data_IF_911482944178
#
_entry.id   IF_911482944178
#
_cell.length_a   1.000
_cell.length_b   1.000
_cell.length_c   1.000
_cell.angle_alpha   90.00
_cell.angle_beta   90.00
_cell.angle_gamma   90.00
#
_symmetry.space_group_name_H-M   'P 1'
#
loop_
_entity.id
_entity.type
_entity.pdbx_description
1 polymer ?
#
# COMPACT_ATOMS: atom_id res chain seq x y z
N UNK A 1 32.27 48.93 -81.31
CA UNK A 1 31.33 47.18 -80.84
C UNK A 1 32.39 46.65 -80.17
N UNK A 2 31.93 46.88 -78.83
CA UNK A 2 32.61 46.07 -77.15
C UNK A 2 31.25 46.17 -76.68
N UNK A 3 31.69 44.65 -76.54
CA UNK A 3 30.40 43.92 -75.33
C UNK A 3 31.04 43.99 -74.23
N UNK A 4 30.31 44.49 -73.35
CA UNK A 4 30.52 44.75 -71.44
C UNK A 4 29.90 43.37 -71.23
N UNK A 5 30.73 42.39 -71.01
CA UNK A 5 30.00 41.09 -70.04
C UNK A 5 30.14 41.97 -68.25
N UNK A 6 29.02 42.06 -67.75
CA UNK A 6 28.79 42.21 -66.30
C UNK A 6 28.10 40.94 -65.79
N UNK A 7 29.47 40.51 -64.85
CA UNK A 7 29.47 39.38 -64.08
C UNK A 7 28.74 39.58 -62.02
N UNK A 8 27.31 39.03 -62.48
CA UNK A 8 26.79 39.29 -61.16
C UNK A 8 27.51 38.25 -60.12
N UNK A 9 28.07 38.91 -59.19
CA UNK A 9 28.49 38.11 -58.24
C UNK A 9 27.50 37.47 -57.24
N UNK A 10 26.76 36.58 -56.56
CA UNK A 10 25.89 36.26 -56.13
C UNK A 10 27.16 35.89 -54.25
N UNK A 11 26.49 36.89 -53.70
CA UNK A 11 26.89 36.74 -52.36
C UNK A 11 25.84 35.99 -51.23
N UNK A 12 26.32 34.54 -51.10
CA UNK A 12 25.56 33.51 -50.45
C UNK A 12 25.67 33.58 -49.35
N UNK A 13 24.44 34.39 -48.42
CA UNK A 13 24.75 34.53 -46.59
C UNK A 13 24.29 33.26 -45.97
N UNK A 14 25.40 32.58 -45.41
CA UNK A 14 24.75 31.39 -44.98
C UNK A 14 24.69 31.71 -43.76
N UNK A 15 23.35 31.41 -43.03
CA UNK A 15 22.54 32.00 -41.52
C UNK A 15 23.30 30.78 -41.14
N UNK A 16 24.10 30.51 -40.24
CA UNK A 16 23.92 29.45 -39.30
C UNK A 16 22.87 29.18 -38.09
N UNK A 17 21.75 28.81 -38.37
CA UNK A 17 21.38 28.66 -37.28
C UNK A 17 21.91 27.46 -36.10
N UNK A 18 22.21 28.09 -35.25
CA UNK A 18 22.33 27.75 -33.46
C UNK A 18 20.67 26.82 -33.28
N UNK A 19 21.09 25.70 -33.82
CA UNK A 19 20.03 24.51 -32.58
C UNK A 19 20.43 24.71 -31.18
N UNK A 20 19.93 24.73 -30.63
CA UNK A 20 19.89 25.04 -28.85
C UNK A 20 18.83 23.27 -28.98
N UNK A 21 20.02 22.42 -29.16
CA UNK A 21 19.88 21.24 -28.62
C UNK A 21 19.34 21.48 -26.88
N UNK A 22 17.94 21.18 -26.91
CA UNK A 22 17.51 21.00 -25.64
C UNK A 22 17.17 19.87 -25.16
N UNK A 23 18.09 19.57 -24.17
CA UNK A 23 18.19 18.02 -23.76
C UNK A 23 16.95 18.42 -23.07
N UNK A 24 16.07 18.01 -23.36
CA UNK A 24 14.62 17.59 -22.90
C UNK A 24 14.76 16.22 -22.06
N UNK A 25 15.75 16.30 -20.61
CA UNK A 25 15.55 14.88 -20.03
C UNK A 25 13.86 14.26 -20.00
N UNK A 26 13.61 13.47 -20.88
CA UNK A 26 12.66 12.65 -20.64
C UNK A 26 12.58 11.94 -19.53
N UNK A 27 11.98 12.38 -18.29
CA UNK A 27 11.69 11.85 -17.37
C UNK A 27 10.64 10.92 -17.95
N UNK A 28 10.48 9.78 -17.68
CA UNK A 28 9.73 8.68 -17.45
C UNK A 28 8.76 8.68 -16.93
N UNK A 29 8.16 9.83 -16.84
CA UNK A 29 6.94 9.63 -16.27
C UNK A 29 6.27 8.03 -16.01
N UNK A 30 6.22 7.95 -14.49
CA UNK A 30 5.82 6.54 -14.55
C UNK A 30 3.94 6.63 -14.45
N UNK A 31 3.47 6.19 -15.17
CA UNK A 31 2.00 5.50 -15.56
C UNK A 31 1.29 5.27 -14.48
N UNK A 32 0.70 6.33 -13.54
CA UNK A 32 -0.23 5.59 -12.91
C UNK A 32 -1.72 4.58 -13.16
N UNK A 33 -1.72 4.75 -14.20
CA UNK A 33 -2.79 4.29 -14.53
C UNK A 33 -2.09 2.91 -15.24
N UNK A 34 -3.21 1.41 -14.67
CA UNK A 34 -2.70 0.31 -14.70
C UNK A 34 -1.49 -0.29 -14.34
N UNK A 35 -0.70 0.26 -13.47
CA UNK A 35 1.05 0.46 -12.43
C UNK A 35 1.30 -1.28 -12.31
N UNK A 36 -0.08 -1.58 -11.78
CA UNK A 36 0.22 -2.89 -11.68
C UNK A 36 -0.44 -3.96 -12.16
N UNK A 37 0.06 -5.21 -12.61
CA UNK A 37 -0.46 -6.00 -13.06
C UNK A 37 -1.21 -7.77 -12.82
N UNK A 38 -2.04 -8.19 -12.73
CA UNK A 38 -2.06 -9.25 -11.87
C UNK A 38 -1.37 -10.46 -12.28
N UNK A 39 0.17 -10.80 -12.62
CA UNK A 39 0.54 -11.29 -13.29
C UNK A 39 2.20 -11.42 -11.55
N UNK A 40 2.02 -9.73 -11.30
CA UNK A 40 3.42 -9.20 -10.38
C UNK A 40 1.88 -9.66 -9.16
N UNK A 41 0.76 -9.32 -8.92
CA UNK A 41 0.19 -9.58 -7.62
C UNK A 41 -0.07 -11.18 -7.53
N UNK A 42 -0.28 -11.87 -8.72
CA UNK A 42 -0.21 -13.48 -8.63
C UNK A 42 1.11 -13.62 -7.84
N UNK A 43 2.64 -13.48 -8.12
CA UNK A 43 3.50 -13.75 -8.10
C UNK A 43 4.11 -13.09 -6.16
N UNK A 44 3.77 -12.37 -5.50
CA UNK A 44 3.40 -11.64 -4.27
C UNK A 44 2.87 -12.68 -3.26
N UNK A 45 1.24 -12.73 -3.90
CA UNK A 45 0.18 -13.73 -3.40
C UNK A 45 0.75 -15.13 -3.03
N UNK A 46 0.60 -15.78 -4.26
CA UNK A 46 1.37 -16.79 -4.27
C UNK A 46 2.69 -17.90 -3.39
N UNK A 47 3.35 -16.64 -3.46
CA UNK A 47 4.29 -16.79 -2.86
C UNK A 47 3.48 -16.65 -0.41
N UNK A 48 3.18 -15.42 -0.77
CA UNK A 48 2.42 -15.51 0.93
C UNK A 48 1.68 -16.15 1.48
N UNK A 49 1.01 -16.90 0.71
CA UNK A 49 -0.15 -18.09 0.77
C UNK A 49 -0.05 -19.16 0.12
N UNK A 50 1.35 -19.56 0.22
CA UNK A 50 2.14 -20.89 -0.08
C UNK A 50 2.01 -21.73 1.31
N UNK A 51 1.74 -22.98 1.40
CA UNK A 51 2.17 -23.99 2.14
C UNK A 51 3.75 -24.06 3.07
N UNK A 52 4.82 -23.35 2.40
CA UNK A 52 5.80 -23.54 2.79
C UNK A 52 6.14 -22.16 3.94
N UNK A 53 5.10 -21.77 4.06
CA UNK A 53 4.99 -20.46 5.02
C UNK A 53 4.11 -20.80 6.46
N UNK A 54 3.69 -22.17 6.01
CA UNK A 54 2.99 -23.21 7.47
C UNK A 54 1.82 -21.85 7.87
N UNK A 55 1.48 -20.96 6.55
CA UNK A 55 0.04 -20.23 7.66
C UNK A 55 0.89 -19.12 8.57
N UNK A 56 2.48 -18.58 8.22
CA UNK A 56 2.14 -17.37 8.64
C UNK A 56 2.45 -17.18 10.63
N UNK A 57 2.45 -18.01 11.11
CA UNK A 57 1.28 -17.48 12.58
C UNK A 57 3.06 -16.99 13.24
N UNK A 58 2.82 -15.80 14.24
CA UNK A 58 3.61 -14.74 14.38
C UNK A 58 4.81 -15.75 15.67
N UNK A 59 6.18 -15.41 15.02
CA UNK A 59 7.21 -16.14 15.58
C UNK A 59 7.66 -17.65 15.47
N UNK A 60 6.67 -18.15 14.28
CA UNK A 60 6.97 -19.49 13.67
C UNK A 60 8.27 -19.29 12.48
N UNK A 61 8.50 -20.30 12.14
CA UNK A 61 9.78 -20.26 10.73
C UNK A 61 8.84 -19.69 9.80
N UNK A 62 7.77 -19.58 9.37
CA UNK A 62 6.82 -19.81 8.45
C UNK A 62 6.88 -18.16 8.39
N UNK A 63 6.47 -17.19 9.32
CA UNK A 63 6.41 -16.10 9.03
C UNK A 63 8.09 -15.49 8.86
N UNK A 64 8.88 -15.95 9.64
CA UNK A 64 10.49 -15.73 9.63
C UNK A 64 10.60 -15.92 7.86
N UNK A 65 10.31 -16.83 6.61
CA UNK A 65 10.50 -16.37 5.43
C UNK A 65 9.52 -15.22 4.62
N UNK A 66 8.46 -15.01 5.42
CA UNK A 66 8.14 -14.07 4.67
C UNK A 66 8.52 -12.67 4.98
N UNK A 67 8.76 -12.69 6.64
CA UNK A 67 9.89 -11.52 6.99
C UNK A 67 11.12 -11.14 6.17
N UNK A 68 11.96 -12.20 5.43
CA UNK A 68 13.15 -11.97 4.81
C UNK A 68 12.56 -11.68 3.34
N UNK A 69 11.50 -12.20 2.98
CA UNK A 69 10.83 -12.06 1.62
C UNK A 69 10.55 -11.01 1.44
N UNK A 70 9.61 -9.78 2.31
CA UNK A 70 9.44 -8.66 2.44
C UNK A 70 10.35 -7.62 2.80
N UNK A 71 11.57 -7.80 3.29
CA UNK A 71 12.63 -7.12 3.27
C UNK A 71 13.38 -7.10 2.35
N UNK A 72 13.59 -8.04 1.79
CA UNK A 72 14.02 -8.07 -0.06
C UNK A 72 13.41 -7.59 -1.15
N UNK A 73 11.63 -7.66 -0.85
CA UNK A 73 11.06 -6.84 -1.70
C UNK A 73 10.97 -4.86 -1.44
N UNK A 74 11.33 -4.76 -0.95
CA UNK A 74 12.17 -3.37 0.10
C UNK A 74 13.37 -2.73 -0.42
N UNK A 75 14.23 -3.99 -0.19
CA UNK A 75 15.76 -3.78 -0.42
C UNK A 75 15.54 -3.13 -1.90
N UNK A 76 14.95 -4.66 -2.77
CA UNK A 76 15.17 -4.42 -4.56
C UNK A 76 14.30 -3.10 -5.14
N UNK A 77 13.63 -2.55 -4.36
CA UNK A 77 13.12 -1.54 -4.67
C UNK A 77 13.79 -0.10 -4.05
N UNK A 78 14.39 -0.29 -3.86
CA UNK A 78 15.52 0.62 -3.41
C UNK A 78 14.63 1.57 -2.10
N UNK A 79 13.92 0.79 -1.21
CA UNK A 79 13.26 1.81 0.19
C UNK A 79 14.40 1.60 0.83
N UNK A 80 14.39 2.20 1.99
CA UNK A 80 15.25 2.85 3.05
C UNK A 80 14.78 1.74 4.02
N UNK A 81 14.99 1.05 5.17
CA UNK A 81 14.33 1.09 6.30
C UNK A 81 14.23 2.33 7.21
N UNK A 82 13.30 2.63 7.94
CA UNK A 82 13.14 3.27 8.81
C UNK A 82 13.49 3.50 9.79
N UNK A 83 14.08 2.62 10.65
CA UNK A 83 15.32 2.32 11.82
C UNK A 83 16.28 1.75 11.64
N UNK A 84 17.19 1.22 12.40
CA UNK A 84 18.00 0.79 12.06
C UNK A 84 18.56 -0.31 10.61
N UNK A 85 17.34 -1.52 10.79
CA UNK A 85 17.07 -2.14 9.85
C UNK A 85 15.41 -2.39 9.78
N UNK A 86 15.00 -2.73 8.58
CA UNK A 86 13.73 -3.00 8.33
C UNK A 86 13.04 -3.47 9.85
N UNK A 87 13.85 -4.27 10.36
CA UNK A 87 12.69 -4.96 11.39
C UNK A 87 12.89 -4.34 12.72
N UNK A 88 11.48 -4.05 12.87
CA UNK A 88 10.85 -3.56 14.37
C UNK A 88 10.54 -4.88 14.98
N UNK A 89 11.85 -5.21 15.87
CA UNK A 89 11.18 -6.29 16.76
C UNK A 89 9.86 -5.92 18.04
N UNK A 90 9.05 -6.73 18.59
CA UNK A 90 8.03 -6.73 19.12
C UNK A 90 8.46 -6.84 20.60
N UNK A 91 8.15 -5.80 21.21
CA UNK A 91 8.63 -6.27 22.36
C UNK A 91 7.64 -6.52 23.77
N UNK A 92 5.99 -6.51 23.07
CA UNK A 92 5.01 -7.12 23.69
C UNK A 92 4.16 -8.71 23.26
N UNK A 93 5.30 -9.44 23.17
CA UNK A 93 4.59 -9.93 22.23
C UNK A 93 6.37 -11.07 23.08
N UNK A 94 5.77 -12.74 23.09
CA UNK A 94 6.49 -13.50 23.83
C UNK A 94 7.34 -14.19 23.08
N UNK A 95 7.12 -14.43 21.61
CA UNK A 95 7.85 -15.00 20.94
C UNK A 95 8.45 -14.02 20.16
N UNK A 96 9.91 -14.48 19.64
CA UNK A 96 10.25 -13.18 18.41
C UNK A 96 9.66 -12.99 17.26
N UNK A 97 9.23 -11.84 16.93
CA UNK A 97 8.66 -11.60 15.56
C UNK A 97 8.72 -10.02 15.29
N UNK A 98 8.31 -9.71 14.13
CA UNK A 98 8.84 -8.01 13.46
C UNK A 98 7.64 -7.77 13.10
N UNK A 99 7.62 -6.19 12.80
CA UNK A 99 6.81 -5.62 11.98
C UNK A 99 8.20 -5.07 11.35
N UNK A 100 7.34 -5.30 9.59
CA UNK A 100 8.76 -4.61 8.57
C UNK A 100 8.65 -3.13 8.29
N UNK A 101 9.35 -2.74 8.35
CA UNK A 101 8.95 -1.21 8.11
C UNK A 101 9.91 -0.54 7.03
N UNK A 102 9.32 -0.29 5.76
CA UNK A 102 10.25 0.48 4.87
C UNK A 102 10.19 1.96 5.12
N UNK A 103 10.92 3.14 4.18
CA UNK A 103 10.71 4.25 4.27
C UNK A 103 11.31 5.00 3.46
N UNK A 104 10.19 5.67 2.35
CA UNK A 104 9.97 6.90 1.15
C UNK A 104 10.08 7.67 1.82
N UNK A 105 11.48 8.94 2.07
CA UNK A 105 11.43 10.40 2.13
C UNK A 105 10.54 10.72 1.33
N UNK A 106 10.09 11.93 1.86
CA UNK A 106 8.82 13.15 0.71
C UNK A 106 9.72 14.04 -0.04
N UNK A 107 8.98 14.42 -0.86
CA UNK A 107 9.93 15.45 -1.47
C UNK A 107 10.13 16.90 -2.14
N UNK A 108 8.85 16.96 -0.88
CA UNK A 108 8.33 18.51 -0.81
C UNK A 108 8.98 19.14 0.59
N UNK A 109 9.80 19.88 0.46
CA UNK A 109 10.86 20.63 1.72
C UNK A 109 9.91 21.20 3.05
N UNK A 110 8.64 21.05 2.21
CA UNK A 110 7.90 21.53 3.88
C UNK A 110 6.83 20.61 4.25
N UNK A 111 6.87 19.43 3.70
CA UNK A 111 5.87 18.39 3.67
C UNK A 111 6.06 17.26 4.35
N UNK A 112 7.83 17.12 4.06
CA UNK A 112 8.58 14.98 3.95
C UNK A 112 8.75 15.43 5.58
N UNK A 113 8.62 16.28 6.36
CA UNK A 113 8.40 15.54 7.91
C UNK A 113 7.35 15.68 8.47
N UNK A 114 5.78 15.40 7.68
CA UNK A 114 4.63 14.98 7.72
C UNK A 114 4.43 13.87 7.24
N UNK A 115 4.06 12.66 7.57
CA UNK A 115 4.04 11.14 7.64
C UNK A 115 3.00 10.87 7.31
N UNK A 116 2.86 9.87 6.36
CA UNK A 116 1.52 8.74 5.99
C UNK A 116 2.24 6.81 6.71
N UNK A 117 0.93 6.39 6.80
CA UNK A 117 1.51 4.75 7.11
C UNK A 117 0.30 4.26 6.09
N UNK A 118 1.36 3.26 5.25
CA UNK A 118 0.13 2.38 4.33
C UNK A 118 0.71 1.17 4.63
N UNK A 119 0.10 0.77 4.98
CA UNK A 119 0.34 -1.22 5.79
C UNK A 119 -1.02 -2.34 5.71
N UNK A 120 -0.22 -3.21 6.26
CA UNK A 120 -0.97 -4.71 6.13
C UNK A 120 -0.37 -5.47 7.01
N UNK A 121 -1.27 -6.20 8.29
CA UNK A 121 -0.19 -7.32 8.19
C UNK A 121 -0.49 -8.79 7.57
N UNK A 122 0.74 -9.16 8.04
CA UNK A 122 1.56 -10.25 7.04
C UNK A 122 1.72 -11.53 7.75
N UNK A 123 1.38 -11.72 8.77
CA UNK A 123 1.17 -13.03 10.06
C UNK A 123 -0.43 -13.43 9.49
N UNK A 124 -0.60 -14.65 9.66
CA UNK A 124 -2.33 -15.46 9.78
C UNK A 124 -1.87 -16.17 11.11
N UNK A 125 -3.16 -17.45 10.98
CA UNK A 125 -3.46 -18.27 12.36
C UNK A 125 -2.37 -19.67 12.09
N UNK A 126 -1.62 -19.91 11.40
CA UNK A 126 -0.66 -20.60 11.25
C UNK A 126 -1.33 -22.07 10.85
N UNK A 127 -1.09 -23.39 11.52
CA UNK A 127 -1.41 -24.73 11.95
C UNK A 127 -2.97 -24.40 12.68
N UNK A 128 -3.79 -25.18 11.78
CA UNK A 128 -4.81 -25.17 12.10
C UNK A 128 -5.74 -26.48 12.84
N UNK A 129 -6.97 -27.07 13.31
CA UNK A 129 -7.69 -28.27 12.72
C UNK A 129 -7.73 -28.63 11.44
N UNK A 130 -7.46 -29.62 10.99
CA UNK A 130 -7.73 -30.00 9.43
C UNK A 130 -9.16 -30.08 9.27
N UNK A 131 -9.09 -29.80 7.93
CA UNK A 131 -10.45 -29.70 6.96
C UNK A 131 -9.88 -30.70 5.66
N UNK A 132 -10.62 -31.58 5.56
CA UNK A 132 -9.99 -32.79 4.34
C UNK A 132 -8.83 -33.09 4.47
N UNK A 133 -8.05 -33.27 5.61
CA UNK A 133 -6.38 -33.31 5.44
C UNK A 133 -5.64 -32.56 5.59
N UNK A 134 -6.32 -30.87 4.96
CA UNK A 134 -5.34 -30.04 5.06
C UNK A 134 -5.54 -29.14 6.60
N UNK A 135 -4.45 -29.06 7.09
CA UNK A 135 -4.60 -27.99 8.65
C UNK A 135 -3.81 -26.66 8.09
N UNK A 136 -2.92 -26.35 6.94
CA UNK A 136 -2.45 -25.20 6.92
C UNK A 136 -3.64 -24.31 6.71
N UNK A 137 -3.57 -23.02 7.75
CA UNK A 137 -4.21 -21.91 7.42
C UNK A 137 -3.12 -21.02 6.56
N UNK A 138 -3.27 -21.07 4.94
CA UNK A 138 -2.93 -19.90 4.29
C UNK A 138 -2.97 -18.21 4.10
N UNK A 139 -3.74 -18.29 4.46
CA UNK A 139 -4.61 -17.07 4.40
C UNK A 139 -4.32 -16.16 3.49
N UNK A 140 -5.01 -16.51 2.76
CA UNK A 140 -4.49 -15.94 0.74
C UNK A 140 -5.33 -14.67 0.89
N UNK A 141 -6.47 -14.24 1.16
CA UNK A 141 -7.36 -13.67 1.56
C UNK A 141 -7.14 -12.42 2.69
N UNK A 142 -6.61 -13.65 3.93
CA UNK A 142 -6.64 -13.17 5.07
C UNK A 142 -4.92 -13.08 5.63
N UNK A 143 -3.96 -12.01 5.50
CA UNK A 143 -4.03 -11.00 4.54
C UNK A 143 -3.21 -10.96 3.75
N UNK A 144 -2.61 -12.14 2.40
CA UNK A 144 -1.26 -12.00 1.95
C UNK A 144 -2.19 -11.25 0.79
N UNK A 145 -3.78 -10.81 0.57
CA UNK A 145 -3.94 -9.82 -0.33
C UNK A 145 -3.82 -8.35 0.06
N UNK A 146 -4.19 -8.17 1.15
CA UNK A 146 -3.71 -6.76 1.65
C UNK A 146 -2.16 -6.31 2.05
N UNK A 147 -1.22 -7.44 2.21
CA UNK A 147 0.11 -7.48 2.10
C UNK A 147 0.92 -7.23 0.63
N UNK A 148 0.08 -7.78 -0.21
CA UNK A 148 0.36 -7.80 -1.70
C UNK A 148 0.09 -6.36 -2.27
N UNK A 149 -1.00 -5.90 -2.00
CA UNK A 149 -1.22 -4.45 -2.37
C UNK A 149 -0.26 -3.21 -1.68
N UNK A 150 0.14 -3.68 -0.14
CA UNK A 150 1.00 -2.70 0.23
C UNK A 150 2.59 -2.80 -0.64
N UNK A 151 2.48 -3.77 -0.75
CA UNK A 151 4.15 -4.33 -1.88
C UNK A 151 3.93 -3.71 -3.07
N UNK A 152 2.81 -3.63 -3.94
CA UNK A 152 2.47 -2.92 -5.33
C UNK A 152 2.46 -1.13 -5.13
N UNK A 153 1.33 -0.40 -4.35
CA UNK A 153 1.75 0.48 -4.08
C UNK A 153 3.06 1.04 -3.34
N UNK A 154 4.00 0.40 -2.63
CA UNK A 154 5.34 0.24 -2.16
C UNK A 154 6.21 0.64 -3.11
N UNK A 155 6.15 -0.21 -4.65
CA UNK A 155 6.67 -0.09 -5.77
C UNK A 155 6.35 0.92 -6.61
N UNK A 156 5.24 1.36 -6.54
CA UNK A 156 5.07 2.75 -7.33
C UNK A 156 5.41 3.68 -7.19
N UNK A 157 5.54 4.20 -5.04
CA UNK A 157 6.10 5.11 -4.97
C UNK A 157 7.87 5.44 -5.05
N UNK A 158 8.30 4.12 -5.09
CA UNK A 158 9.51 3.93 -5.27
C UNK A 158 10.37 4.15 -6.61
N UNK A 159 9.66 4.04 -7.15
CA UNK A 159 9.88 4.23 -8.82
C UNK A 159 9.67 5.58 -8.94
N UNK A 160 8.18 6.15 -8.64
CA UNK A 160 7.56 7.42 -8.96
C UNK A 160 8.35 8.36 -8.13
N UNK A 161 8.82 8.19 -7.20
CA UNK A 161 8.79 9.71 -6.21
C UNK A 161 8.41 10.67 -6.25
N UNK A 162 6.89 10.32 -6.37
CA UNK A 162 5.80 11.47 -6.73
C UNK A 162 5.21 11.87 -4.90
N UNK A 163 5.62 11.57 -3.91
CA UNK A 163 4.90 11.73 -2.58
C UNK A 163 5.38 13.21 -2.23
N UNK A 164 4.98 13.97 -2.09
CA UNK A 164 5.28 15.25 -1.30
C UNK A 164 5.56 14.88 0.68
N UNK A 165 5.20 13.75 0.76
CA UNK A 165 5.47 13.70 2.86
C UNK A 165 5.63 12.63 2.30
N UNK A 166 6.48 12.28 3.45
CA UNK A 166 7.11 11.13 3.73
C UNK A 166 6.15 9.77 4.02
N UNK A 167 6.56 8.43 3.70
CA UNK A 167 6.00 7.52 3.93
C UNK A 167 6.14 6.06 4.70
N UNK A 168 6.05 5.31 4.99
CA UNK A 168 6.40 4.46 5.75
C UNK A 168 5.50 3.65 5.35
N UNK A 169 5.93 2.40 4.83
CA UNK A 169 5.65 1.06 4.28
C UNK A 169 5.71 0.03 5.06
N UNK A 170 4.21 -0.43 6.14
CA UNK A 170 4.29 -1.06 7.20
C UNK A 170 3.32 -2.91 7.06
N UNK A 171 4.43 -3.27 7.22
CA UNK A 171 3.76 -4.90 7.18
C UNK A 171 3.92 -4.99 8.72
N UNK A 172 2.37 -5.47 8.90
CA UNK A 172 2.06 -5.74 10.64
C UNK A 172 2.50 -7.48 11.15
N UNK A 173 3.10 -7.38 11.98
CA UNK A 173 3.05 -9.15 12.75
C UNK A 173 1.91 -9.34 14.52
N UNK A 174 1.54 -10.32 14.03
CA UNK A 174 1.09 -10.32 15.22
C UNK A 174 -0.33 -9.44 15.45
N UNK A 175 -0.86 -9.42 14.26
CA UNK A 175 -2.17 -8.45 14.26
C UNK A 175 -3.37 -9.98 14.92
N UNK A 176 -3.45 -11.43 14.55
CA UNK A 176 -3.78 -12.53 14.82
C UNK A 176 -3.87 -12.43 16.36
N UNK A 177 -3.13 -12.01 17.10
CA UNK A 177 -2.82 -12.18 18.19
C UNK A 177 -3.06 -10.79 19.64
N UNK A 178 -4.11 -10.44 18.62
CA UNK A 178 -4.58 -9.04 18.87
C UNK A 178 -3.97 -7.85 18.70
N UNK A 179 -3.90 -7.43 17.45
CA UNK A 179 -2.87 -6.42 17.04
C UNK A 179 -1.62 -5.60 17.71
N UNK A 180 -0.96 -6.98 18.35
CA UNK A 180 0.48 -6.65 18.83
C UNK A 180 1.40 -5.62 18.35
N UNK A 181 1.53 -6.08 16.85
CA UNK A 181 2.73 -5.36 15.99
C UNK A 181 1.96 -3.92 16.10
N UNK A 182 1.02 -3.47 15.56
CA UNK A 182 0.50 -2.22 15.78
C UNK A 182 0.03 -1.78 16.56
N UNK A 183 0.10 -1.94 17.72
CA UNK A 183 0.08 -1.09 19.05
C UNK A 183 1.62 -1.17 19.25
N UNK A 184 2.43 -1.88 19.22
CA UNK A 184 3.66 -1.56 19.46
C UNK A 184 4.40 -1.00 18.61
N UNK A 185 4.26 -0.74 17.33
CA UNK A 185 4.67 0.44 16.35
C UNK A 185 4.19 1.79 16.67
N UNK A 186 2.73 2.29 16.94
CA UNK A 186 1.88 3.01 17.01
C UNK A 186 2.33 3.39 18.80
N UNK A 187 2.75 3.04 19.53
CA UNK A 187 3.20 3.57 20.79
C UNK A 187 4.66 4.18 20.32
N UNK A 188 5.22 3.52 19.78
CA UNK A 188 7.29 3.65 19.43
C UNK A 188 7.41 4.89 18.82
N UNK A 189 6.21 4.80 17.39
CA UNK A 189 6.16 6.25 16.76
C UNK A 189 5.65 7.27 17.10
N UNK A 190 4.62 7.01 18.51
CA UNK A 190 4.39 8.13 18.95
C UNK A 190 5.09 8.96 20.04
N UNK A 191 5.51 8.03 20.94
CA UNK A 191 7.02 8.29 21.91
C UNK A 191 8.06 9.09 21.19
N UNK A 192 8.30 8.67 19.51
CA UNK A 192 8.87 9.47 18.71
C UNK A 192 8.69 10.83 18.30
N UNK A 193 7.76 11.29 18.97
CA UNK A 193 6.31 12.86 18.25
C UNK A 193 6.99 12.73 16.70
N UNK A 194 6.68 11.55 15.86
CA UNK A 194 6.39 11.73 14.19
C UNK A 194 5.17 12.51 14.03
N UNK A 195 5.08 13.33 13.22
CA UNK A 195 3.60 14.01 12.70
C UNK A 195 3.20 13.10 11.97
N UNK A 196 2.48 12.29 12.34
CA UNK A 196 1.44 11.04 11.99
C UNK A 196 0.65 12.14 11.03
N UNK A 197 0.05 12.42 9.59
CA UNK A 197 -1.19 12.75 8.82
C UNK A 197 -2.18 12.13 8.70
N UNK A 198 -2.04 10.75 8.42
CA UNK A 198 -3.09 9.55 8.48
C UNK A 198 -2.29 8.12 8.34
N UNK A 199 -2.86 7.03 8.28
CA UNK A 199 -2.78 5.75 7.97
C UNK A 199 -3.68 5.21 7.24
N UNK A 200 -3.39 4.25 6.25
CA UNK A 200 -4.30 3.73 5.45
C UNK A 200 -3.91 2.13 5.42
N UNK A 201 -4.73 1.57 5.76
CA UNK A 201 -4.65 0.23 6.06
C UNK A 201 -5.39 -0.98 5.06
N UNK A 202 -4.73 -2.03 4.27
CA UNK A 202 -5.61 -2.96 3.38
C UNK A 202 -5.48 -4.52 4.21
N UNK A 203 -6.63 -4.77 4.06
CA UNK A 203 -7.57 -5.97 4.91
C UNK A 203 -8.62 -6.67 3.67
N UNK A 204 -7.85 -7.81 3.64
CA UNK A 204 -9.17 -8.96 2.84
C UNK A 204 -9.79 -8.32 1.52
N UNK A 205 -8.66 -8.01 0.61
CA UNK A 205 -9.20 -7.24 -0.68
C UNK A 205 -8.98 -9.18 -1.57
N UNK A 206 -9.29 -9.69 -1.04
CA UNK A 206 -8.69 -11.30 -2.23
C UNK A 206 -9.95 -10.80 -3.42
N UNK A 207 -11.44 -11.36 -2.66
CA UNK A 207 -12.39 -11.50 -3.25
C UNK A 207 -13.33 -10.10 -3.21
N UNK A 208 -13.95 -9.98 -4.77
CA UNK A 208 -15.20 -8.73 -5.09
C UNK A 208 -16.62 -9.04 -4.30
N UNK A 209 -17.11 -8.44 -3.57
CA UNK A 209 -18.24 -8.17 -3.16
C UNK A 209 -19.24 -7.99 -4.01
N UNK A 210 -20.06 -8.80 -3.69
CA UNK A 210 -21.30 -9.25 -4.39
C UNK A 210 -22.45 -7.67 -4.50
N UNK A 211 -21.74 -6.76 -5.18
CA UNK A 211 -22.49 -5.62 -5.04
C UNK A 211 -21.52 -4.83 -6.18
N UNK A 212 -22.22 -3.79 -7.07
CA UNK A 212 -21.14 -2.95 -7.80
C UNK A 212 -21.30 -1.55 -7.63
N UNK A 213 -21.71 -0.87 -6.49
CA UNK A 213 -22.05 0.27 -6.43
C UNK A 213 -20.78 0.94 -5.57
N UNK A 214 -19.47 0.12 -5.39
CA UNK A 214 -18.47 0.51 -4.25
C UNK A 214 -17.27 -0.43 -5.15
N UNK A 215 -16.27 0.15 -5.01
CA UNK A 215 -15.27 -0.83 -4.87
C UNK A 215 -14.81 -1.39 -3.44
N UNK A 216 -14.79 -0.79 -3.06
CA UNK A 216 -14.40 -0.91 -1.43
C UNK A 216 -15.27 -0.37 -0.02
N UNK A 217 -15.09 -0.76 0.80
CA UNK A 217 -15.79 -0.21 1.66
C UNK A 217 -14.59 0.24 3.04
N UNK A 218 -15.24 1.24 3.51
CA UNK A 218 -13.91 1.80 5.03
C UNK A 218 -14.65 1.45 6.06
N UNK A 219 -13.83 1.09 7.22
CA UNK A 219 -14.23 1.27 8.57
C UNK A 219 -13.76 2.03 9.29
N UNK A 220 -14.87 2.34 10.07
CA UNK A 220 -15.01 3.48 10.95
C UNK A 220 -15.28 4.63 9.63
N UNK A 221 -16.41 4.11 8.51
CA UNK A 221 -16.53 5.29 7.63
C UNK A 221 -17.31 6.78 8.36
N UNK A 222 -18.08 6.92 9.42
CA UNK A 222 -18.62 8.48 10.24
C UNK A 222 -17.62 8.76 10.90
N UNK A 223 -16.47 8.36 10.98
CA UNK A 223 -14.82 8.69 12.18
C UNK A 223 -14.45 9.91 11.46
N UNK A 224 -14.38 9.51 9.69
CA UNK A 224 -13.37 10.84 9.21
C UNK A 224 -13.90 11.46 7.84
N UNK A 225 -13.31 12.35 7.48
CA UNK A 225 -13.87 12.52 6.09
C UNK A 225 -13.09 11.44 4.68
N UNK A 226 -12.19 10.83 5.50
CA UNK A 226 -11.13 10.25 4.56
C UNK A 226 -12.11 9.42 3.13
N UNK A 227 -13.26 8.63 3.11
CA UNK A 227 -14.00 8.36 2.57
C UNK A 227 -14.91 9.42 1.28
N UNK A 228 -15.07 10.54 1.59
CA UNK A 228 -15.48 11.76 0.87
C UNK A 228 -14.52 11.83 -0.19
N UNK A 229 -12.83 12.44 0.60
CA UNK A 229 -11.89 12.88 -0.19
C UNK A 229 -11.32 11.86 -1.14
N UNK A 230 -11.54 10.42 -0.80
CA UNK A 230 -10.69 9.50 -1.87
C UNK A 230 -12.39 9.55 -2.78
N UNK A 231 -13.20 9.16 -2.67
CA UNK A 231 -14.41 9.54 -3.84
C UNK A 231 -14.26 10.88 -4.69
N UNK A 232 -13.99 11.88 -4.11
CA UNK A 232 -13.58 13.05 -4.83
C UNK A 232 -12.36 13.09 -6.04
N UNK A 233 -11.56 12.37 -4.86
CA UNK A 233 -10.06 12.65 -6.25
C UNK A 233 -10.42 11.53 -7.05
N UNK A 234 -11.29 10.04 -6.97
CA UNK A 234 -11.46 8.85 -7.53
C UNK A 234 -12.07 9.85 -8.60
N UNK A 235 -13.21 10.61 -8.45
CA UNK A 235 -13.82 11.00 -9.25
C UNK A 235 -15.06 9.92 -9.73
N UNK A 236 -15.22 9.16 -8.84
CA UNK A 236 -16.01 8.26 -8.77
C UNK A 236 -16.75 7.49 -7.48
N UNK A 237 -17.48 7.03 -7.21
CA UNK A 237 -17.66 6.14 -6.01
C UNK A 237 -16.87 4.81 -5.60
N UNK A 238 -15.19 5.17 -5.29
CA UNK A 238 -14.87 3.92 -4.91
C UNK A 238 -14.95 3.56 -3.81
N UNK A 239 -14.95 4.39 -2.56
CA UNK A 239 -15.46 3.76 -1.04
C UNK A 239 -16.83 4.31 -0.95
N UNK A 240 -17.42 3.36 -0.14
CA UNK A 240 -18.82 3.22 0.51
C UNK A 240 -18.97 2.61 1.94
N UNK A 241 -19.70 2.40 2.73
CA UNK A 241 -20.42 1.90 3.80
C UNK A 241 -21.15 0.41 3.41
N UNK A 242 -20.80 -0.55 4.21
CA UNK A 242 -20.95 -1.45 4.66
C UNK A 242 -22.40 -1.81 6.42
N UNK A 243 -23.45 -2.55 6.53
CA UNK A 243 -23.79 -2.47 8.16
C UNK A 243 -22.73 -3.57 8.86
N UNK A 244 -22.29 -4.01 8.08
CA UNK A 244 -21.20 -5.30 8.77
C UNK A 244 -20.27 -4.70 9.62
N UNK A 245 -19.94 -3.53 8.80
CA UNK A 245 -19.11 -2.74 9.14
C UNK A 245 -18.53 -2.49 10.98
N UNK A 246 -20.39 -1.87 11.10
CA UNK A 246 -20.99 -1.03 12.82
C UNK A 246 -21.03 -2.35 12.79
N UNK A 247 -22.19 -3.24 13.09
CA UNK A 247 -22.58 -4.85 13.15
C UNK A 247 -21.23 -5.65 13.80
N UNK A 248 -19.82 -5.45 13.29
CA UNK A 248 -18.89 -6.63 14.12
C UNK A 248 -17.97 -5.65 14.12
N UNK A 249 -17.86 -4.30 14.23
CA UNK A 249 -16.83 -3.19 15.09
C UNK A 249 -15.38 -3.83 14.35
N UNK A 250 -15.72 -3.55 13.11
CA UNK A 250 -14.54 -3.39 12.22
C UNK A 250 -13.68 -2.63 12.53
N UNK A 251 -13.51 -1.33 12.73
CA UNK A 251 -13.29 -0.49 12.88
C UNK A 251 -12.15 -0.75 13.93
N UNK A 252 -12.34 -1.65 15.33
CA UNK A 252 -11.79 -2.10 16.26
C UNK A 252 -10.76 -2.94 16.15
N UNK A 253 -11.01 -4.04 14.91
CA UNK A 253 -10.38 -4.93 14.43
C UNK A 253 -9.14 -5.25 13.70
N UNK A 254 -8.96 -4.04 13.51
CA UNK A 254 -7.64 -4.41 12.08
C UNK A 254 -6.55 -3.43 12.64
N UNK A 255 -4.83 -3.28 12.23
CA UNK A 255 -3.86 -2.38 12.59
C UNK A 255 -3.85 -1.27 12.69
N UNK A 256 -5.28 -0.20 12.09
CA UNK A 256 -5.36 0.98 11.80
C UNK A 256 -5.62 1.30 13.53
N UNK A 257 -6.47 0.68 13.87
CA UNK A 257 -7.21 1.08 15.18
C UNK A 257 -6.22 1.82 16.17
N UNK A 258 -4.78 0.72 16.58
CA UNK A 258 -4.07 1.29 17.63
C UNK A 258 -3.48 2.87 17.22
N UNK A 259 -3.13 3.23 15.57
CA UNK A 259 -3.13 4.80 15.26
C UNK A 259 -4.35 5.33 15.66
N UNK A 260 -4.98 5.48 15.11
CA UNK A 260 -6.35 5.96 15.21
C UNK A 260 -6.07 6.16 17.21
N UNK A 261 -5.76 5.34 18.34
CA UNK A 261 -5.88 5.53 20.06
C UNK A 261 -4.44 6.74 19.67
N UNK A 262 -3.54 6.04 19.41
CA UNK A 262 -2.45 6.69 20.07
C UNK A 262 -2.22 8.43 19.48
N UNK A 263 -2.52 8.92 17.98
CA UNK A 263 -2.49 9.89 17.64
C UNK A 263 -3.68 10.67 17.42
N UNK A 264 -4.92 9.81 17.81
CA UNK A 264 -5.94 10.93 17.13
C UNK A 264 -5.76 11.51 15.71
N UNK A 265 -5.52 10.98 15.01
CA UNK A 265 -5.60 11.54 13.49
C UNK A 265 -6.37 9.98 12.64
N UNK A 266 -6.98 10.26 11.46
CA UNK A 266 -7.61 9.67 10.71
C UNK A 266 -6.71 8.40 10.13
N UNK A 267 -7.30 7.09 10.88
CA UNK A 267 -6.27 6.05 10.50
C UNK A 267 -7.49 4.83 10.54
N UNK A 268 -7.35 4.26 9.10
CA UNK A 268 -8.64 3.96 8.44
C UNK A 268 -8.86 2.54 7.76
N UNK A 269 -9.22 1.61 7.34
CA UNK A 269 -8.77 0.47 7.21
C UNK A 269 -10.01 -0.25 5.81
N UNK A 270 -9.61 -0.26 4.56
CA UNK A 270 -10.59 -0.92 3.05
C UNK A 270 -10.28 -2.21 3.28
N UNK A 271 -11.56 -3.03 2.83
CA UNK A 271 -11.56 -4.13 2.82
C UNK A 271 -12.57 -4.44 1.73
N UNK A 272 -12.93 -5.70 0.99
CA UNK A 272 -13.68 -5.91 -0.20
C UNK A 272 -14.46 -7.38 0.99
N UNK A 273 -14.34 -7.67 2.07
CA UNK A 273 -14.77 -8.96 2.74
C UNK A 273 -16.07 -8.31 3.44
N UNK A 274 -17.34 -8.51 3.21
CA UNK A 274 -18.35 -8.23 3.68
C UNK A 274 -19.06 -9.48 4.57
N UNK A 275 -18.43 -10.53 4.80
CA UNK A 275 -18.65 -11.90 5.27
C UNK A 275 -19.82 -12.56 4.64
N UNK A 276 -20.16 -12.38 3.76
CA UNK A 276 -21.55 -12.87 2.65
C UNK A 276 -20.82 -13.29 1.20
N UNK A 277 -19.63 -12.79 0.91
CA UNK A 277 -18.55 -12.75 -0.18
C UNK A 277 -17.71 -14.32 0.08
N UNK A 278 -17.50 -14.48 0.92
CA UNK A 278 -16.02 -15.36 0.92
C UNK A 278 -16.76 -16.09 2.85
N UNK A 279 -16.22 -17.44 2.39
CA UNK A 279 -16.72 -18.24 3.69
C UNK A 279 -15.76 -19.38 4.22
N UNK A 280 -14.35 -19.18 3.87
CA UNK A 280 -12.61 -19.50 4.43
C UNK A 280 -12.25 -18.75 5.41
N UNK A 281 -13.02 -18.04 5.54
CA UNK A 281 -12.70 -16.95 6.92
C UNK A 281 -11.70 -17.88 8.27
N UNK A 282 -10.51 -16.92 8.27
CA UNK A 282 -9.74 -18.37 9.25
C UNK A 282 -9.77 -20.04 9.24
N UNK A 283 -10.05 -20.35 7.74
CA UNK A 283 -10.11 -21.75 7.74
C UNK A 283 -8.82 -22.67 6.56
N UNK A 284 -8.70 -23.51 6.83
CA UNK A 284 -7.51 -24.23 5.57
C UNK A 284 -7.93 -23.58 4.33
N UNK A 285 -9.12 -23.18 3.56
CA UNK A 285 -9.32 -23.26 2.43
C UNK A 285 -8.80 -21.15 1.97
N UNK A 286 -8.74 -20.63 2.62
CA UNK A 286 -8.03 -19.55 2.51
C UNK A 286 -7.04 -19.56 1.65
N UNK A 287 -7.18 -20.00 0.43
CA UNK A 287 -6.42 -20.12 -0.65
C UNK A 287 -6.05 -19.40 -1.40
N UNK A 288 -5.12 -19.59 -2.40
CA UNK A 288 -4.32 -18.57 -3.41
C UNK A 288 -5.36 -18.90 -4.80
N UNK A 289 -5.74 -20.10 -4.98
CA UNK A 289 -6.72 -20.22 -6.24
C UNK A 289 -7.78 -19.41 -6.25
N UNK A 290 -8.72 -19.64 -5.12
CA UNK A 290 -9.87 -18.67 -4.44
C UNK A 290 -9.72 -16.89 -5.23
N UNK A 291 -8.56 -16.17 -4.68
CA UNK A 291 -8.18 -15.09 -4.94
C UNK A 291 -8.60 -14.57 -6.49
N UNK A 292 -8.96 -13.45 -6.81
CA UNK A 292 -9.34 -12.76 -7.45
C UNK A 292 -8.57 -12.17 -8.18
N UNK A 293 -7.33 -12.68 -8.77
CA UNK A 293 -6.00 -11.67 -9.27
C UNK A 293 -6.50 -10.02 -10.00
N UNK A 294 -7.12 -10.21 -10.95
CA UNK A 294 -7.50 -9.30 -11.33
C UNK A 294 -8.40 -8.17 -10.38
N UNK A 295 -9.29 -8.69 -10.08
CA UNK A 295 -9.99 -7.75 -8.61
C UNK A 295 -8.64 -7.27 -7.71
N UNK A 296 -7.76 -7.80 -7.42
CA UNK A 296 -6.68 -6.93 -6.47
C UNK A 296 -6.32 -5.77 -6.87
N UNK A 297 -5.62 -6.74 -8.00
CA UNK A 297 -5.06 -5.57 -9.18
C UNK A 297 -5.89 -4.18 -9.56
N UNK A 298 -6.84 -4.28 -10.03
CA UNK A 298 -7.97 -3.43 -9.92
C UNK A 298 -8.16 -2.13 -8.60
N UNK A 299 -7.95 -2.94 -7.38
CA UNK A 299 -8.18 -2.00 -5.90
C UNK A 299 -6.78 -1.41 -6.12
N UNK A 300 -5.28 -1.83 -6.19
CA UNK A 300 -4.83 -1.69 -6.17
C UNK A 300 -4.44 0.05 -7.40
N UNK A 301 -4.86 -0.36 -8.66
CA UNK A 301 -4.89 0.32 -9.65
C UNK A 301 -5.57 1.55 -9.57
N UNK A 302 -6.43 1.64 -8.92
CA UNK A 302 -7.69 2.67 -8.11
C UNK A 302 -6.63 3.64 -7.32
N UNK A 303 -6.36 2.72 -6.22
CA UNK A 303 -5.94 3.26 -4.90
C UNK A 303 -4.78 3.98 -5.43
N UNK A 304 -3.76 3.74 -6.17
CA UNK A 304 -2.71 4.57 -6.36
C UNK A 304 -2.41 6.03 -6.58
N UNK A 305 -3.62 6.78 -7.20
CA UNK A 305 -3.59 7.62 -8.23
C UNK A 305 -4.37 8.49 -6.46
N UNK A 306 -5.35 7.68 -6.20
CA UNK A 306 -6.10 8.52 -4.88
C UNK A 306 -5.31 8.81 -3.47
N UNK A 307 -4.16 7.60 -3.56
CA UNK A 307 -3.33 7.83 -2.41
C UNK A 307 -2.34 8.79 -2.52
N UNK A 308 -1.54 9.00 -3.97
CA UNK A 308 -1.08 10.14 -4.38
C UNK A 308 -1.70 11.28 -4.15
N UNK A 309 -2.86 11.84 -4.67
CA UNK A 309 -3.60 13.75 -4.28
C UNK A 309 -3.36 13.57 -2.63
N UNK A 310 -3.89 12.69 -1.83
CA UNK A 310 -3.81 12.42 -0.87
C UNK A 310 -2.98 12.87 0.23
N UNK A 311 -1.56 12.35 -0.11
CA UNK A 311 -0.44 13.00 0.90
C UNK A 311 0.65 13.99 -0.25
N UNK A 312 -0.35 14.52 -1.30
CA UNK A 312 0.33 15.47 -2.63
C UNK A 312 -0.52 16.49 -2.16
N UNK A 313 -1.61 16.63 -0.51
CA UNK A 313 -2.23 18.45 -0.88
C UNK A 313 -1.68 18.95 -0.12
N UNK A 314 -1.45 20.13 -0.03
CA UNK A 314 -1.02 21.23 0.35
C UNK A 314 -0.75 21.33 1.95
N UNK A 315 -2.30 20.62 2.60
CA UNK A 315 -2.79 21.01 3.77
C UNK A 315 -2.95 19.37 4.16
N UNK A 316 -2.94 18.89 5.65
CA UNK A 316 -3.75 18.05 6.12
C UNK A 316 -5.43 17.76 6.35
N UNK A 317 -6.46 18.24 4.78
CA UNK A 317 -7.64 18.19 4.52
C UNK A 317 -8.49 16.81 4.89
N UNK A 318 -7.46 15.55 5.48
CA UNK A 318 -8.28 14.64 5.95
C UNK A 318 -8.05 14.69 7.41
N UNK A 319 -9.57 14.95 7.32
CA UNK A 319 -9.57 14.78 9.22
C UNK A 319 -10.74 14.34 9.82
N UNK A 320 -10.41 14.26 10.94
CA UNK A 320 -11.54 13.43 12.20
C UNK A 320 -12.70 14.38 11.81
N UNK A 321 -13.87 13.28 12.03
CA UNK A 321 -15.24 14.12 12.40
C UNK A 321 -15.38 14.15 13.74
N UNK A 322 -15.76 15.49 14.27
CA UNK A 322 -15.85 16.31 15.19
C UNK A 322 -17.42 15.70 16.21
#
# INVERSE_FOLDING_TARGET
>A
MKNFLFLAALLVLSCKTNQVVNDSKETNAVSIINFSKPENVAKTLSFLASDDLEGRDSGSEGIEKASIFLENMLKENGVKPYFKTYRDTLSNFSKTSYNIVGYIEGTDLKLKDEFVIIGAHYDHIGKIAAVNGDDIGNGANDNASGTTAVTEVMKYFAKSKTNKRSVLFVFFSAEEKGLLGSKHLAKKLNDQNIDLYFMFNYEMIGVKMNRDDMLLYLTGFGRSNMAQIMNEYASEKLIGYIPAETQYQLFRASDNYPFYTEFDVPAQTVSTFDFENFDFYHQPDDEFELMDKAHITNVINKTIPVLEKMMNADTKEIQLKK
#
